data_IF_369629318731
#
_entry.id   IF_369629318731
#
_cell.length_a   1.000
_cell.length_b   1.000
_cell.length_c   1.000
_cell.angle_alpha   90.00
_cell.angle_beta   90.00
_cell.angle_gamma   90.00
#
_symmetry.space_group_name_H-M   'P 1'
#
loop_
_entity.id
_entity.type
_entity.pdbx_description
1 polymer ?
#
# COMPACT_ATOMS: atom_id res chain seq x y z
N UNK A 1 7.41 -15.66 -1.59
CA UNK A 1 7.60 -15.07 -0.13
C UNK A 1 7.37 -15.97 0.97
N UNK A 2 5.98 -16.58 0.42
CA UNK A 2 5.26 -17.68 1.56
C UNK A 2 6.32 -18.09 2.42
N UNK A 3 6.92 -18.97 1.92
CA UNK A 3 8.05 -20.39 2.20
C UNK A 3 9.26 -20.06 3.42
N UNK A 4 8.95 -18.24 3.35
CA UNK A 4 10.68 -18.04 3.46
C UNK A 4 10.68 -17.89 5.30
N UNK A 5 11.92 -18.70 5.79
CA UNK A 5 11.75 -18.57 7.09
C UNK A 5 13.29 -17.31 7.84
N UNK A 6 13.40 -16.33 6.50
CA UNK A 6 14.21 -15.06 7.53
C UNK A 6 13.57 -14.05 7.65
N UNK A 7 13.37 -13.65 8.56
CA UNK A 7 12.55 -12.44 9.62
C UNK A 7 13.00 -11.57 8.55
N UNK A 8 13.83 -10.97 7.81
CA UNK A 8 13.73 -9.83 6.91
C UNK A 8 14.26 -9.84 5.55
N UNK A 9 13.59 -9.70 4.53
CA UNK A 9 13.63 -9.97 2.90
C UNK A 9 14.28 -8.52 2.97
N UNK A 10 14.85 -7.95 2.37
CA UNK A 10 15.72 -6.51 1.39
C UNK A 10 14.10 -6.72 0.49
N UNK A 11 13.85 -5.33 0.62
CA UNK A 11 12.86 -5.01 -0.87
C UNK A 11 13.55 -4.48 -2.01
N UNK A 12 13.82 -5.38 -2.89
CA UNK A 12 14.60 -4.71 -4.49
C UNK A 12 14.63 -2.94 -4.23
N UNK A 13 15.32 -2.92 -5.12
CA UNK A 13 15.79 -1.53 -5.39
C UNK A 13 14.98 -0.69 -5.81
N UNK A 14 14.27 -1.13 -7.24
CA UNK A 14 13.39 -0.28 -7.95
C UNK A 14 12.34 -0.57 -7.42
N UNK A 15 11.85 -1.20 -6.67
CA UNK A 15 10.66 -1.67 -5.69
C UNK A 15 10.59 -0.53 -4.91
N UNK A 16 11.98 -0.04 -3.80
CA UNK A 16 12.19 1.01 -2.95
C UNK A 16 12.28 2.19 -4.08
N UNK A 17 12.90 2.25 -4.85
CA UNK A 17 12.55 3.46 -5.60
C UNK A 17 11.43 3.98 -6.18
N UNK A 18 10.21 3.31 -6.40
CA UNK A 18 9.07 3.35 -6.97
C UNK A 18 8.18 4.00 -5.27
N UNK A 19 8.43 3.40 -4.31
CA UNK A 19 7.88 3.66 -2.86
C UNK A 19 8.33 5.03 -2.64
N UNK A 20 9.41 5.51 -2.98
CA UNK A 20 10.12 6.51 -2.07
C UNK A 20 9.60 7.82 -3.56
N UNK A 21 9.22 7.57 -4.70
CA UNK A 21 8.86 8.52 -5.59
C UNK A 21 7.62 8.55 -5.65
N UNK A 22 6.75 8.25 -5.15
CA UNK A 22 5.31 7.94 -5.01
C UNK A 22 4.72 8.27 -4.03
N UNK A 23 4.89 8.18 -2.92
CA UNK A 23 3.82 7.85 -1.75
C UNK A 23 4.41 7.38 -0.53
N UNK A 24 5.77 6.90 -0.28
CA UNK A 24 6.40 6.98 0.77
C UNK A 24 7.38 7.09 1.45
N UNK A 25 7.99 7.69 2.23
CA UNK A 25 7.39 7.06 3.64
C UNK A 25 5.51 8.24 3.95
N UNK A 26 4.70 7.22 4.27
CA UNK A 26 3.90 8.27 4.98
C UNK A 26 3.61 8.58 5.80
N UNK A 27 3.38 9.85 6.08
CA UNK A 27 3.32 10.92 7.09
C UNK A 27 2.82 10.45 8.21
N UNK A 28 3.11 10.41 9.94
CA UNK A 28 2.39 10.04 11.04
C UNK A 28 1.85 11.45 11.51
N UNK A 29 0.84 11.48 11.63
CA UNK A 29 0.12 12.69 12.07
C UNK A 29 0.34 12.07 13.88
N UNK A 30 -0.20 13.40 14.86
CA UNK A 30 -0.96 13.70 15.87
C UNK A 30 -2.23 14.13 16.02
N UNK A 31 -3.10 13.83 16.29
CA UNK A 31 -4.59 13.87 16.10
C UNK A 31 -4.94 15.13 17.59
N UNK A 32 -4.50 16.02 17.23
CA UNK A 32 -4.98 17.51 18.43
C UNK A 32 -6.46 17.75 18.17
N UNK A 33 -7.22 17.17 17.21
CA UNK A 33 -8.67 17.88 17.17
C UNK A 33 -9.02 16.53 18.46
N UNK A 34 -8.88 15.51 17.53
CA UNK A 34 -9.63 14.23 18.50
C UNK A 34 -8.92 14.05 19.70
N UNK A 35 -7.37 14.56 20.74
CA UNK A 35 -7.32 15.11 21.79
C UNK A 35 -8.17 15.48 22.57
N UNK A 36 -8.66 16.42 22.01
CA UNK A 36 -9.37 17.59 22.76
C UNK A 36 -10.51 17.13 23.18
N UNK A 37 -11.25 16.45 21.96
CA UNK A 37 -12.76 16.34 21.79
C UNK A 37 -12.72 15.14 22.70
N UNK A 38 -11.72 14.52 23.06
CA UNK A 38 -11.89 13.41 24.28
C UNK A 38 -11.68 13.69 25.17
N UNK A 39 -11.15 15.13 25.39
CA UNK A 39 -10.92 15.94 27.14
C UNK A 39 -9.16 15.16 27.28
N UNK A 40 -8.37 14.79 26.59
CA UNK A 40 -7.04 14.20 26.62
C UNK A 40 -6.63 15.79 26.87
N UNK A 41 -5.62 16.31 28.20
CA UNK A 41 -4.92 17.00 29.04
C UNK A 41 -3.89 16.53 29.00
N UNK A 42 -2.67 17.68 28.27
CA UNK A 42 -1.31 17.84 28.63
C UNK A 42 -0.40 17.06 27.99
N UNK A 43 0.29 16.38 28.58
CA UNK A 43 1.05 14.61 27.29
C UNK A 43 0.15 13.63 28.06
N UNK A 44 0.06 13.38 28.64
CA UNK A 44 -0.82 12.52 29.34
C UNK A 44 -1.08 11.16 28.67
N UNK A 45 -2.00 11.07 27.46
CA UNK A 45 -1.81 10.40 26.26
C UNK A 45 -2.01 11.61 24.94
N UNK A 46 -1.25 10.75 23.99
CA UNK A 46 -0.61 11.27 22.74
C UNK A 46 -1.59 10.25 21.63
N UNK A 47 -2.36 11.11 20.65
CA UNK A 47 -3.10 9.76 19.72
C UNK A 47 -2.18 10.29 18.65
N UNK A 48 -1.02 8.91 17.83
CA UNK A 48 -0.97 9.11 16.24
C UNK A 48 -1.25 8.76 15.65
N UNK A 49 -1.68 8.40 14.33
CA UNK A 49 -2.26 8.26 13.19
C UNK A 49 -1.39 7.67 12.09
N UNK A 50 -0.59 6.38 11.33
CA UNK A 50 0.12 6.76 10.21
C UNK A 50 -1.16 6.75 9.26
N UNK A 51 -0.37 7.69 8.48
CA UNK A 51 -1.73 8.14 7.49
C UNK A 51 -1.39 7.28 5.71
N UNK A 52 -1.85 6.30 5.78
CA UNK A 52 -1.59 5.44 4.52
C UNK A 52 -2.88 5.92 3.81
N UNK A 53 -3.10 6.59 3.62
CA UNK A 53 -4.40 7.20 3.39
C UNK A 53 -3.89 8.24 2.04
N UNK A 54 -2.88 8.73 1.86
CA UNK A 54 -2.02 9.66 1.25
C UNK A 54 -1.46 8.57 -0.19
N UNK A 55 -1.44 7.56 0.23
CA UNK A 55 -1.34 6.84 -1.48
C UNK A 55 -2.29 6.94 -2.88
N UNK A 56 -1.38 6.50 -3.40
CA UNK A 56 -2.54 6.87 -5.32
C UNK A 56 -3.88 6.34 -5.17
N UNK A 57 -3.86 4.99 -4.29
CA UNK A 57 -5.09 4.60 -4.06
C UNK A 57 -6.19 4.65 -2.36
N UNK A 58 -5.19 5.26 -1.96
CA UNK A 58 -5.86 6.00 -0.76
C UNK A 58 -6.43 5.04 0.60
N UNK A 59 -5.41 3.98 0.44
CA UNK A 59 -4.90 2.87 1.50
C UNK A 59 -3.81 2.58 1.18
N UNK A 60 -3.35 1.66 2.47
CA UNK A 60 -2.07 0.91 2.80
C UNK A 60 -1.92 -0.38 1.33
N UNK A 61 -2.85 -0.72 0.52
CA UNK A 61 -3.15 -1.54 -0.26
C UNK A 61 -1.92 -1.63 -1.29
N UNK A 62 -1.74 -0.31 -1.77
CA UNK A 62 -0.60 -0.09 -2.71
C UNK A 62 0.34 -1.13 -2.40
N UNK A 63 1.06 -1.49 -0.90
CA UNK A 63 2.48 -1.43 -0.41
C UNK A 63 2.88 -3.06 -1.01
N UNK A 64 1.37 -3.69 -0.94
CA UNK A 64 1.36 -5.10 -1.35
C UNK A 64 1.14 -5.24 -3.05
N UNK A 65 0.42 -4.38 -3.68
CA UNK A 65 0.36 -4.70 -4.73
C UNK A 65 1.23 -4.56 -6.02
N UNK A 66 1.81 -3.22 -5.62
CA UNK A 66 3.17 -2.95 -6.07
C UNK A 66 4.40 -4.04 -6.32
N UNK A 67 4.22 -4.52 -4.91
CA UNK A 67 5.45 -5.99 -5.13
C UNK A 67 4.92 -6.93 -5.81
N UNK A 68 3.50 -7.40 -5.64
CA UNK A 68 3.26 -8.78 -6.11
C UNK A 68 3.18 -8.31 -7.94
N UNK A 69 2.93 -6.94 -8.55
CA UNK A 69 3.10 -6.62 -9.84
C UNK A 69 4.83 -6.84 -10.38
N UNK A 70 5.10 -6.02 -9.70
CA UNK A 70 6.74 -6.67 -9.56
C UNK A 70 7.26 -7.53 -9.97
N UNK A 71 7.12 -8.32 -8.94
CA UNK A 71 7.62 -10.42 -9.10
C UNK A 71 6.74 -10.32 -10.21
N UNK A 72 5.75 -10.25 -10.25
CA UNK A 72 5.32 -10.86 -11.62
C UNK A 72 5.55 -10.71 -12.76
N UNK A 73 6.13 -9.27 -12.89
CA UNK A 73 7.28 -8.99 -14.19
C UNK A 73 8.04 -9.39 -13.95
N UNK A 74 8.85 -9.79 -13.10
CA UNK A 74 10.12 -10.22 -13.37
C UNK A 74 10.04 -11.79 -13.35
N UNK A 75 8.99 -12.80 -13.40
CA UNK A 75 8.84 -13.87 -13.56
C UNK A 75 7.79 -13.77 -14.76
N UNK A 76 7.96 -12.74 -15.72
CA UNK A 76 7.56 -12.75 -17.41
C UNK A 76 5.88 -12.78 -17.26
N UNK A 77 5.17 -13.22 -16.57
CA UNK A 77 3.78 -12.10 -16.50
C UNK A 77 3.48 -11.35 -16.91
N UNK A 78 2.59 -11.06 -18.39
CA UNK A 78 2.19 -10.05 -18.68
C UNK A 78 0.40 -10.04 -18.51
N UNK A 79 0.19 -10.60 -17.75
CA UNK A 79 -1.25 -10.58 -16.69
C UNK A 79 -1.69 -10.47 -15.31
N UNK A 80 -2.00 -9.58 -14.80
CA UNK A 80 -2.66 -10.32 -13.03
C UNK A 80 -4.13 -9.94 -13.18
N UNK A 81 -4.76 -10.88 -12.70
CA UNK A 81 -6.53 -10.61 -12.39
C UNK A 81 -6.20 -11.31 -11.06
N UNK A 82 -7.26 -10.26 -10.42
CA UNK A 82 -8.17 -9.86 -9.17
C UNK A 82 -9.63 -10.16 -9.17
N UNK A 83 -10.10 -10.57 -7.83
CA UNK A 83 -11.37 -10.06 -7.54
C UNK A 83 -11.55 -8.78 -6.48
N UNK A 84 -12.27 -7.84 -6.78
CA UNK A 84 -12.78 -6.74 -5.33
C UNK A 84 -14.11 -6.74 -5.08
N UNK A 85 -14.43 -6.38 -3.90
CA UNK A 85 -15.82 -6.18 -3.25
C UNK A 85 -15.64 -4.45 -3.41
N UNK A 86 -15.23 -3.58 -2.69
CA UNK A 86 -15.56 -2.14 -2.70
C UNK A 86 -14.35 -1.41 -3.83
N UNK A 87 -13.26 -2.36 -4.05
CA UNK A 87 -12.82 -1.84 -5.59
C UNK A 87 -11.39 -0.99 -5.00
N UNK A 88 -11.01 -1.24 -3.84
CA UNK A 88 -9.78 -0.68 -2.75
C UNK A 88 -8.52 -1.68 -3.28
N UNK A 89 -8.97 -3.11 -3.34
CA UNK A 89 -7.74 -3.56 -3.93
C UNK A 89 -7.92 -3.77 -5.44
N UNK A 90 -8.62 -3.75 -6.30
CA UNK A 90 -8.82 -4.03 -7.60
C UNK A 90 -7.93 -2.46 -7.74
N UNK A 91 -8.56 -1.43 -7.75
CA UNK A 91 -7.40 -0.07 -7.83
C UNK A 91 -6.14 0.21 -7.47
N UNK A 92 -5.58 -0.62 -6.66
CA UNK A 92 -4.38 -0.87 -6.08
C UNK A 92 -3.58 -1.71 -6.45
N UNK A 93 -4.13 -2.83 -7.32
CA UNK A 93 -3.67 -4.29 -8.52
C UNK A 93 -2.93 -2.82 -9.31
N UNK A 94 -4.30 -2.11 -9.77
CA UNK A 94 -4.49 -1.66 -11.00
C UNK A 94 -3.35 -0.98 -11.62
N UNK A 95 -3.13 0.07 -10.24
CA UNK A 95 -2.38 0.94 -10.15
C UNK A 95 -0.94 0.18 -9.93
N UNK A 96 -0.75 -1.07 -9.35
CA UNK A 96 0.61 -1.94 -9.54
C UNK A 96 0.88 -2.16 -11.07
N UNK A 97 0.00 -3.21 -11.74
CA UNK A 97 0.26 -3.22 -12.82
C UNK A 97 0.72 -2.32 -13.52
N UNK A 98 -0.10 -0.83 -14.20
CA UNK A 98 0.42 0.29 -14.67
C UNK A 98 2.10 0.74 -14.54
N UNK A 99 2.51 0.48 -12.70
CA UNK A 99 3.69 0.62 -12.96
C UNK A 99 4.70 -0.40 -13.57
N UNK A 100 4.37 -1.03 -13.84
CA UNK A 100 5.18 -2.55 -14.27
C UNK A 100 5.02 -2.89 -15.98
N UNK A 101 4.33 -2.18 -16.44
CA UNK A 101 3.62 -2.48 -17.87
C UNK A 101 2.92 -4.19 -17.63
N UNK A 102 2.22 -4.38 -17.04
CA UNK A 102 1.57 -5.56 -16.76
C UNK A 102 -0.11 -5.45 -16.97
N UNK A 103 -1.19 -6.24 -17.90
CA UNK A 103 -2.19 -6.13 -18.26
C UNK A 103 -3.07 -6.38 -16.44
N UNK A 104 -4.06 -5.56 -16.17
CA UNK A 104 -4.87 -6.01 -15.05
C UNK A 104 -6.36 -5.94 -15.53
N UNK A 105 -6.83 -7.62 -15.00
CA UNK A 105 -8.19 -7.29 -15.52
C UNK A 105 -8.91 -7.94 -13.49
N UNK A 106 -9.51 -6.67 -13.89
CA UNK A 106 -10.53 -6.93 -12.17
C UNK A 106 -11.49 -7.13 -12.27
N UNK A 107 -12.51 -8.27 -11.19
CA UNK A 107 -13.29 -9.03 -11.39
C UNK A 107 -14.34 -8.51 -10.48
N UNK A 108 -14.88 -7.51 -10.68
CA UNK A 108 -15.86 -6.52 -9.50
C UNK A 108 -16.76 -7.26 -9.12
N UNK A 109 -17.29 -7.64 -7.50
CA UNK A 109 -18.13 -8.62 -6.84
C UNK A 109 -19.44 -7.23 -7.04
N UNK A 110 -20.51 -7.61 -7.16
CA UNK A 110 -22.19 -6.91 -7.20
C UNK A 110 -22.51 -7.30 -5.56
#
# INVERSE_FOLDING_TARGET
>A
QEISQEPLIPIPKELREIFVRTYRPTPLHRAYGLEKELGIEGENIKIFYKNESVSPTGSHKPNTALAQAYYSKKDGVNELITETGAGQWGSALSYGCNMFDIKCTVYMGS
#
